data_IF_382897804574
#
_entry.id   IF_382897804574
#
_cell.length_a   1.000
_cell.length_b   1.000
_cell.length_c   1.000
_cell.angle_alpha   90.00
_cell.angle_beta   90.00
_cell.angle_gamma   90.00
#
_symmetry.space_group_name_H-M   'P 1'
#
loop_
_entity.id
_entity.type
_entity.pdbx_description
1 polymer ?
#
# COMPACT_ATOMS: atom_id res chain seq x y z
N UNK A 1 10.52 -8.04 -1.69
CA UNK A 1 10.10 -6.68 -2.31
C UNK A 1 11.10 -5.74 -2.21
N UNK A 2 11.52 -5.16 -2.80
CA UNK A 2 12.34 -4.13 -3.02
C UNK A 2 11.55 -2.55 -2.53
N UNK A 3 11.67 -1.98 -2.26
CA UNK A 3 11.05 -0.52 -1.80
C UNK A 3 11.83 0.50 -2.22
N UNK A 4 11.52 1.39 -2.85
CA UNK A 4 12.08 2.54 -3.30
C UNK A 4 11.28 3.59 -2.63
N UNK A 5 10.99 4.55 -1.73
CA UNK A 5 10.40 5.61 -1.35
C UNK A 5 10.75 7.08 -2.25
N UNK A 6 9.62 7.88 -2.11
CA UNK A 6 9.88 8.29 -3.40
C UNK A 6 10.37 10.12 -2.62
N UNK A 7 10.39 9.83 -1.70
CA UNK A 7 10.17 11.47 -0.59
C UNK A 7 11.63 11.29 0.34
N UNK A 8 12.67 11.90 0.06
CA UNK A 8 13.35 12.20 1.55
C UNK A 8 12.94 13.03 2.22
N UNK A 9 12.74 12.59 3.32
CA UNK A 9 12.14 13.04 4.72
C UNK A 9 12.80 13.01 5.44
N UNK A 10 13.72 13.61 6.35
CA UNK A 10 14.88 13.69 7.33
C UNK A 10 14.04 13.67 8.38
N UNK A 11 13.93 12.64 9.05
CA UNK A 11 13.58 12.17 10.43
C UNK A 11 15.39 11.49 10.50
N UNK A 12 16.18 11.83 11.31
CA UNK A 12 17.04 11.19 12.43
C UNK A 12 16.10 10.21 13.43
N UNK A 13 16.75 8.35 13.51
CA UNK A 13 15.95 8.17 14.78
C UNK A 13 15.23 7.24 14.02
N UNK A 14 15.24 5.85 13.91
CA UNK A 14 14.70 5.24 14.12
C UNK A 14 12.98 4.63 13.90
N UNK A 15 12.78 3.23 13.71
CA UNK A 15 11.28 2.76 13.08
C UNK A 15 10.42 3.44 11.78
N UNK A 16 10.44 2.73 10.72
CA UNK A 16 9.11 2.99 9.93
C UNK A 16 8.75 1.84 10.84
N UNK A 17 7.16 2.33 10.90
CA UNK A 17 6.12 1.57 11.01
C UNK A 17 5.01 1.65 10.02
N UNK A 18 5.40 0.11 9.00
CA UNK A 18 5.02 -0.16 8.11
C UNK A 18 3.82 -0.78 9.10
N UNK A 19 2.42 0.26 8.65
CA UNK A 19 0.84 -0.05 9.21
C UNK A 19 0.76 -1.92 9.17
N UNK A 20 0.54 -2.25 10.35
CA UNK A 20 0.81 -4.07 10.53
C UNK A 20 -0.43 -4.23 9.77
N UNK A 21 -1.60 -3.83 8.66
CA UNK A 21 -2.13 -3.71 7.64
C UNK A 21 -1.63 -4.17 6.25
N UNK A 22 0.00 -4.03 6.75
CA UNK A 22 0.58 -4.07 5.24
C UNK A 22 1.73 -5.25 5.60
N UNK A 23 1.81 -6.03 6.82
CA UNK A 23 2.88 -6.97 6.81
C UNK A 23 1.82 -8.10 6.72
N UNK A 24 0.73 -8.25 6.81
CA UNK A 24 -0.47 -9.20 5.82
C UNK A 24 0.07 -9.00 4.43
N UNK A 25 0.66 -8.55 3.56
CA UNK A 25 1.07 -8.33 2.55
C UNK A 25 2.20 -9.00 1.82
N UNK A 26 3.50 -8.91 3.03
CA UNK A 26 4.46 -9.04 3.23
C UNK A 26 5.26 -10.34 3.14
N UNK A 27 5.36 -11.19 2.58
CA UNK A 27 6.23 -12.44 3.16
C UNK A 27 7.52 -12.08 4.37
N UNK A 28 7.50 -13.54 4.55
CA UNK A 28 8.14 -13.03 6.39
C UNK A 28 9.80 -13.24 6.43
N UNK A 29 10.19 -12.82 4.95
CA UNK A 29 11.87 -12.69 4.73
C UNK A 29 12.35 -11.41 4.36
N UNK A 30 12.24 -10.35 5.64
CA UNK A 30 13.08 -9.27 5.25
C UNK A 30 14.66 -9.42 5.35
N UNK A 31 14.99 -9.30 4.10
CA UNK A 31 16.39 -8.74 3.48
C UNK A 31 16.22 -7.54 3.81
N UNK A 32 16.95 -6.61 5.04
CA UNK A 32 17.40 -5.39 4.89
C UNK A 32 18.14 -4.95 3.30
N UNK A 33 17.54 -4.18 2.46
CA UNK A 33 18.11 -3.44 1.54
C UNK A 33 19.70 -3.29 1.71
N UNK A 34 20.77 -3.83 1.18
CA UNK A 34 22.07 -2.92 1.93
C UNK A 34 21.98 -1.30 0.83
N UNK A 35 22.75 -0.50 1.53
CA UNK A 35 23.08 0.75 1.44
C UNK A 35 23.32 1.36 -0.18
N UNK A 36 23.09 0.35 -1.24
CA UNK A 36 23.31 0.84 -2.85
C UNK A 36 22.43 0.67 -3.37
N UNK A 37 21.12 0.65 -3.34
CA UNK A 37 20.16 1.49 -4.14
C UNK A 37 19.17 2.48 -4.19
N UNK A 38 20.35 3.88 -3.83
CA UNK A 38 19.75 5.35 -3.52
C UNK A 38 20.15 5.74 -4.83
N UNK A 39 19.93 5.39 -6.45
CA UNK A 39 19.63 6.35 -7.28
C UNK A 39 18.22 6.24 -7.74
N UNK A 40 17.74 7.36 -7.32
CA UNK A 40 16.34 7.81 -7.74
C UNK A 40 15.68 7.80 -9.10
N UNK A 41 16.49 8.03 -10.17
CA UNK A 41 15.88 8.42 -11.17
C UNK A 41 16.05 6.87 -12.53
N UNK A 42 17.35 6.64 -12.09
CA UNK A 42 17.56 4.88 -12.71
C UNK A 42 16.59 3.93 -12.30
N UNK A 43 16.30 3.98 -10.63
CA UNK A 43 15.24 2.92 -9.91
C UNK A 43 14.70 2.62 -10.39
N UNK A 44 13.05 3.47 -10.54
CA UNK A 44 12.14 3.28 -11.25
C UNK A 44 11.88 2.60 -12.86
N UNK A 45 12.96 3.68 -13.71
CA UNK A 45 13.35 2.67 -15.31
C UNK A 45 13.77 0.99 -15.03
N UNK A 46 14.01 0.28 -13.68
CA UNK A 46 14.11 -0.64 -13.75
C UNK A 46 12.76 -1.49 -13.60
N UNK A 47 11.32 -0.86 -12.98
CA UNK A 47 10.56 -1.47 -12.52
C UNK A 47 9.43 -1.39 -14.09
N UNK A 48 10.12 -0.70 -14.90
CA UNK A 48 9.21 -0.61 -16.90
C UNK A 48 9.01 -2.23 -16.90
N UNK A 49 7.59 -2.56 -17.29
CA UNK A 49 7.21 -3.46 -17.83
C UNK A 49 6.89 -4.94 -16.49
N UNK A 50 6.84 -4.02 -15.32
CA UNK A 50 6.89 -5.05 -14.05
C UNK A 50 5.77 -4.88 -13.11
N UNK A 51 4.91 -5.79 -12.83
CA UNK A 51 3.67 -5.78 -11.74
C UNK A 51 4.27 -5.00 -10.75
N UNK A 52 3.88 -4.08 -10.11
CA UNK A 52 4.15 -3.41 -8.93
C UNK A 52 2.61 -3.09 -7.97
N UNK A 53 2.95 -2.70 -6.77
CA UNK A 53 2.26 -2.80 -5.34
C UNK A 53 2.41 -1.32 -5.38
N UNK A 54 1.53 -0.28 -5.72
CA UNK A 54 1.30 1.07 -5.45
C UNK A 54 0.67 1.49 -3.26
N UNK A 55 1.00 2.01 -2.98
CA UNK A 55 0.37 2.94 -1.97
C UNK A 55 0.28 4.15 -2.07
N UNK A 56 -0.90 4.43 -2.35
CA UNK A 56 -1.55 6.17 -2.53
C UNK A 56 -1.79 7.03 -0.56
N UNK A 57 -1.81 8.34 -0.94
CA UNK A 57 -1.90 8.54 0.30
C UNK A 57 -2.78 8.60 1.03
N UNK A 58 -4.45 8.13 0.10
CA UNK A 58 -5.76 7.95 0.69
C UNK A 58 -5.35 6.20 1.39
N UNK A 59 -4.52 5.34 1.01
CA UNK A 59 -4.75 4.33 1.71
C UNK A 59 -4.98 3.10 0.67
N UNK A 60 -5.51 3.77 -0.36
CA UNK A 60 -5.39 2.95 -1.46
C UNK A 60 -4.11 2.15 -1.98
N UNK A 61 -4.08 0.87 -2.07
CA UNK A 61 -3.52 -0.13 -3.02
C UNK A 61 -3.81 -0.36 -4.26
N UNK A 62 -2.98 -0.19 -5.52
CA UNK A 62 -2.90 -0.47 -6.43
C UNK A 62 -2.10 -1.11 -6.80
N UNK A 63 -2.64 -2.44 -7.65
CA UNK A 63 -1.69 -3.24 -8.25
C UNK A 63 -1.69 -2.99 -9.90
N UNK A 64 -0.59 -3.29 -10.62
CA UNK A 64 -0.57 -3.19 -11.90
C UNK A 64 0.76 -3.11 -12.57
N UNK A 65 0.67 -2.95 -14.12
CA UNK A 65 1.70 -3.11 -14.70
C UNK A 65 2.37 -1.85 -15.14
N UNK A 66 3.67 -1.22 -14.64
CA UNK A 66 4.06 -0.26 -14.99
C UNK A 66 4.42 -0.02 -16.50
N UNK A 67 3.64 0.82 -17.27
CA UNK A 67 4.09 1.26 -18.81
C UNK A 67 4.98 2.33 -18.77
N UNK A 68 4.77 3.47 -18.05
CA UNK A 68 5.50 4.56 -18.56
C UNK A 68 5.36 5.20 -16.97
N UNK A 69 6.55 5.71 -16.60
CA UNK A 69 6.74 7.14 -15.73
C UNK A 69 7.47 8.36 -16.00
N UNK A 70 7.47 9.19 -14.69
CA UNK A 70 7.92 10.84 -14.98
C UNK A 70 8.96 10.95 -14.23
N UNK A 71 9.81 12.17 -14.10
CA UNK A 71 10.40 12.31 -13.20
C UNK A 71 9.81 13.15 -11.86
N UNK A 72 8.74 13.24 -12.11
CA UNK A 72 7.75 14.01 -10.77
C UNK A 72 6.90 12.48 -10.16
N UNK A 73 7.26 11.37 -10.57
CA UNK A 73 6.94 10.06 -10.35
C UNK A 73 5.60 9.94 -10.34
N UNK A 74 4.93 10.46 -11.87
CA UNK A 74 3.85 10.09 -12.24
C UNK A 74 3.61 9.13 -12.82
N UNK A 75 3.06 8.15 -12.86
CA UNK A 75 2.81 6.60 -13.48
C UNK A 75 1.49 6.18 -13.62
N UNK A 76 1.72 5.34 -15.02
CA UNK A 76 0.82 4.87 -15.48
C UNK A 76 1.25 3.32 -15.63
N UNK A 77 -0.49 2.88 -14.83
CA UNK A 77 -0.21 1.20 -14.80
C UNK A 77 -1.52 0.59 -15.52
N UNK A 78 -1.15 -0.23 -16.48
CA UNK A 78 -1.81 -1.43 -16.98
C UNK A 78 -2.42 -2.13 -16.49
N UNK A 79 -3.92 -2.75 -16.45
CA UNK A 79 -4.39 -4.01 -15.94
C UNK A 79 -4.37 -3.53 -14.77
N UNK A 80 -4.59 -2.72 -14.16
CA UNK A 80 -4.58 -1.88 -13.02
C UNK A 80 -5.50 -2.35 -11.95
N UNK A 81 -5.63 -2.95 -11.07
CA UNK A 81 -6.45 -3.34 -10.13
C UNK A 81 -6.50 -2.56 -8.46
N UNK A 82 -7.44 -2.18 -7.56
CA UNK A 82 -7.75 -2.06 -6.25
C UNK A 82 -7.11 -2.97 -5.67
N UNK A 83 -6.89 -3.33 -4.50
CA UNK A 83 -6.97 -4.45 -3.30
C UNK A 83 -7.33 -3.65 -2.06
N UNK A 84 -8.66 -3.99 -2.12
CA UNK A 84 -9.05 -3.91 -0.68
C UNK A 84 -8.68 -5.13 0.32
N UNK A 85 -8.56 -4.48 1.40
CA UNK A 85 -8.33 -5.82 2.57
C UNK A 85 -8.77 -5.36 3.58
N UNK A 86 -9.52 -5.67 4.25
CA UNK A 86 -10.52 -5.37 5.47
C UNK A 86 -10.08 -6.77 6.55
N UNK A 87 -10.04 -6.98 7.68
CA UNK A 87 -9.15 -8.13 8.57
C UNK A 87 -8.63 -9.33 7.43
N UNK A 88 -9.12 -10.15 7.65
CA UNK A 88 -8.96 -11.64 7.03
C UNK A 88 -9.42 -11.42 5.46
N UNK A 89 -10.04 -10.28 5.10
CA UNK A 89 -11.03 -10.83 3.57
C UNK A 89 -10.28 -9.69 2.76
N UNK A 90 -9.89 -10.38 1.65
CA UNK A 90 -9.36 -9.15 0.32
C UNK A 90 -10.13 -9.33 -1.02
N UNK A 91 -10.20 -8.24 -1.68
CA UNK A 91 -11.00 -8.25 -2.82
C UNK A 91 -10.29 -6.76 -3.85
N UNK A 92 -9.93 -7.47 -4.45
CA UNK A 92 -9.41 -7.14 -6.39
C UNK A 92 -10.05 -6.55 -7.39
N UNK A 93 -10.59 -5.14 -7.18
CA UNK A 93 -10.87 -4.51 -7.93
C UNK A 93 -10.71 -3.98 -9.48
N UNK A 94 -11.02 -4.21 -10.87
CA UNK A 94 -10.43 -4.34 -11.76
C UNK A 94 -10.58 -2.51 -12.08
N UNK A 95 -9.44 -2.05 -12.44
CA UNK A 95 -9.55 -0.10 -12.95
C UNK A 95 -9.07 -0.43 -14.33
N UNK A 96 -8.42 -1.16 -14.96
CA UNK A 96 -7.71 -1.08 -16.53
C UNK A 96 -6.67 -0.07 -17.00
N UNK A 97 -6.97 0.64 -17.38
CA UNK A 97 -5.57 1.51 -17.55
C UNK A 97 -5.91 2.99 -16.31
N UNK A 98 -4.77 3.13 -15.51
CA UNK A 98 -4.52 3.59 -14.25
C UNK A 98 -3.48 5.06 -14.43
N UNK A 99 -4.13 6.47 -14.21
CA UNK A 99 -2.60 7.48 -14.19
C UNK A 99 -3.00 7.46 -12.68
N UNK A 100 -1.45 7.68 -12.05
CA UNK A 100 -1.24 7.95 -10.93
C UNK A 100 -0.01 9.33 -11.07
N UNK A 101 -1.15 10.34 -10.29
CA UNK A 101 -0.33 11.69 -10.07
C UNK A 101 0.86 11.30 -9.12
N UNK A 102 1.98 11.43 -8.99
CA UNK A 102 3.09 11.64 -8.47
C UNK A 102 2.96 12.02 -6.93
N UNK A 103 2.15 13.26 -6.14
CA UNK A 103 2.28 13.19 -4.96
C UNK A 103 1.41 12.76 -4.50
N UNK A 104 0.73 11.99 -5.06
CA UNK A 104 -0.20 10.94 -4.15
C UNK A 104 0.11 9.72 -4.35
N UNK A 105 1.47 9.30 -4.60
CA UNK A 105 2.47 8.29 -4.11
C UNK A 105 3.23 7.98 -2.91
N UNK A 106 3.10 7.36 -2.13
CA UNK A 106 3.54 6.97 -0.82
C UNK A 106 4.95 5.99 -0.89
N UNK A 107 4.53 4.83 -1.64
CA UNK A 107 4.93 4.18 -1.98
C UNK A 107 5.12 3.17 -2.60
N UNK A 108 6.45 2.71 -3.75
CA UNK A 108 6.23 1.82 -4.86
C UNK A 108 7.11 0.34 -4.46
N UNK A 109 6.28 -0.38 -4.78
CA UNK A 109 7.44 -2.24 -4.45
C UNK A 109 6.79 -2.91 -5.84
N UNK A 110 8.50 -3.75 -5.87
CA UNK A 110 7.98 -4.73 -6.94
C UNK A 110 6.71 -5.62 -6.72
N UNK A 111 6.12 -6.39 -7.23
CA UNK A 111 5.52 -7.12 -6.71
C UNK A 111 5.66 -8.44 -8.22
N UNK A 112 6.53 -9.61 -6.80
CA UNK A 112 7.17 -10.92 -7.57
C UNK A 112 6.04 -11.70 -7.92
N UNK A 113 5.60 -12.18 -9.39
CA UNK A 113 4.40 -13.04 -9.72
C UNK A 113 4.82 -14.37 -9.21
N UNK A 114 6.09 -14.56 -8.69
CA UNK A 114 6.42 -15.51 -8.12
C UNK A 114 6.16 -16.35 -6.85
N UNK A 115 5.95 -15.05 -6.02
CA UNK A 115 6.16 -14.50 -4.18
C UNK A 115 4.95 -14.10 -4.63
N UNK A 116 3.66 -13.72 -5.26
CA UNK A 116 2.34 -13.71 -4.56
C UNK A 116 1.52 -14.20 -3.85
N UNK A 117 2.89 -14.71 -2.83
CA UNK A 117 1.69 -15.53 -1.64
C UNK A 117 0.98 -14.48 -0.63
N UNK A 118 -0.21 -14.35 -0.90
CA UNK A 118 -0.74 -13.87 0.15
C UNK A 118 -0.81 -15.00 1.18
N UNK A 119 -0.79 -14.45 2.70
CA UNK A 119 -1.13 -15.16 3.48
C UNK A 119 -2.05 -16.18 3.57
N UNK A 120 -2.06 -17.53 3.86
CA UNK A 120 -2.75 -18.72 3.53
C UNK A 120 -3.96 -18.22 3.99
N UNK A 121 -4.33 -17.75 4.98
CA UNK A 121 -5.40 -17.31 5.53
C UNK A 121 -6.40 -16.06 5.47
N UNK A 122 -5.96 -15.88 3.94
CA UNK A 122 -6.43 -14.40 2.96
C UNK A 122 -7.47 -15.04 2.43
N UNK A 123 -9.01 -14.27 2.73
CA UNK A 123 -9.95 -15.64 1.74
C UNK A 123 -10.28 -13.93 0.61
N UNK A 124 -10.49 -14.45 -0.56
CA UNK A 124 -11.15 -13.43 -1.73
C UNK A 124 -12.51 -13.86 -1.61
N UNK A 125 -12.75 -12.43 -1.64
CA UNK A 125 -14.70 -12.07 -1.41
C UNK A 125 -15.15 -11.40 -2.39
N UNK A 126 -16.45 -11.11 -2.80
CA UNK A 126 -16.97 -10.17 -3.88
C UNK A 126 -16.30 -8.46 -3.38
N UNK A 127 -16.54 -8.19 -4.70
CA UNK A 127 -16.75 -6.33 -4.66
C UNK A 127 -18.10 -6.11 -3.61
N UNK A 128 -19.46 -6.74 -3.57
CA UNK A 128 -20.25 -6.59 -2.66
C UNK A 128 -19.71 -6.42 -1.25
N UNK A 129 -18.99 -8.01 -1.43
CA UNK A 129 -19.19 -8.03 0.03
C UNK A 129 -18.02 -7.03 0.60
N UNK A 130 -16.73 -7.12 0.35
CA UNK A 130 -15.63 -6.13 1.17
C UNK A 130 -16.11 -4.92 0.73
N UNK A 131 -17.22 -3.76 0.12
CA UNK A 131 -17.58 -2.62 0.36
C UNK A 131 -18.18 -2.75 1.71
N UNK A 132 -19.13 -3.66 1.92
CA UNK A 132 -19.92 -3.95 3.36
C UNK A 132 -19.41 -3.86 4.39
N UNK A 133 -17.79 -4.70 4.48
CA UNK A 133 -16.97 -5.12 5.31
C UNK A 133 -16.32 -3.59 5.88
N UNK A 134 -15.92 -2.96 4.20
CA UNK A 134 -15.17 -1.77 4.67
C UNK A 134 -16.07 -0.74 5.56
N UNK A 135 -17.28 -0.32 4.81
CA UNK A 135 -18.21 0.34 5.83
C UNK A 135 -18.66 -0.13 6.79
N UNK A 136 -18.31 -1.16 7.46
CA UNK A 136 -18.44 -1.76 8.73
C UNK A 136 -17.38 -1.36 9.54
N UNK A 137 -16.16 -1.51 9.24
CA UNK A 137 -14.77 -0.92 9.75
C UNK A 137 -14.27 0.32 9.97
N UNK A 138 -14.94 1.36 8.93
CA UNK A 138 -14.63 2.56 9.01
C UNK A 138 -15.99 3.09 10.08
N UNK A 139 -17.24 2.98 10.13
CA UNK A 139 -18.06 2.91 11.22
C UNK A 139 -17.47 2.85 12.26
N UNK A 140 -16.70 1.25 12.75
CA UNK A 140 -16.73 1.23 14.12
C UNK A 140 -15.13 1.66 14.48
N UNK A 141 -14.46 2.44 13.42
CA UNK A 141 -13.30 3.10 13.58
C UNK A 141 -13.85 4.52 14.63
N UNK A 142 -14.46 5.42 13.55
CA UNK A 142 -15.37 6.75 13.62
C UNK A 142 -15.49 6.23 15.28
N UNK A 143 -16.80 5.62 15.32
CA UNK A 143 -17.01 5.11 16.97
C UNK A 143 -15.70 5.14 17.79
N UNK A 144 -15.12 4.48 17.41
CA UNK A 144 -14.00 4.28 18.96
C UNK A 144 -13.28 5.36 18.61
N UNK A 145 -13.18 6.15 17.92
CA UNK A 145 -11.93 7.70 17.92
C UNK A 145 -12.97 8.33 18.57
N UNK A 146 -14.69 8.56 18.17
CA UNK A 146 -15.16 9.24 19.38
C UNK A 146 -15.26 8.85 20.72
N UNK A 147 -15.47 7.82 21.33
CA UNK A 147 -14.96 7.22 22.62
C UNK A 147 -14.04 7.34 23.49
N UNK A 148 -12.98 7.03 22.41
CA UNK A 148 -11.81 7.13 22.87
C UNK A 148 -11.44 8.92 22.99
N UNK A 149 -11.77 9.79 22.38
CA UNK A 149 -11.56 11.58 22.67
C UNK A 149 -12.50 11.65 24.00
N UNK A 150 -13.58 11.16 24.26
CA UNK A 150 -14.08 11.06 25.36
C UNK A 150 -13.81 10.32 26.26
N UNK A 151 -13.27 9.95 26.23
CA UNK A 151 -12.45 9.00 27.03
C UNK A 151 -11.62 9.50 28.11
N UNK A 152 -10.56 9.94 26.84
CA UNK A 152 -9.34 10.84 27.44
C UNK A 152 -9.49 12.30 27.63
N UNK A 153 -10.47 13.00 27.37
CA UNK A 153 -11.17 14.07 28.52
C UNK A 153 -11.33 13.40 29.61
N UNK A 154 -11.93 12.42 30.38
CA UNK A 154 -11.84 12.23 31.86
C UNK A 154 -10.89 11.90 32.61
N UNK A 155 -9.87 11.57 31.92
CA UNK A 155 -8.75 11.06 32.66
C UNK A 155 -7.80 12.19 32.83
N UNK A 156 -8.29 13.67 32.65
CA UNK A 156 -7.07 14.69 32.28
C UNK A 156 -7.83 15.77 34.13
N UNK A 157 -8.22 15.02 35.15
CA UNK A 157 -8.70 15.89 36.05
C UNK A 157 -8.09 14.84 37.45
#
# INVERSE_FOLDING_TARGET
MRFVSSKLLDFSVGFWVVPEKFKSCLSSSMSWAGLEDVYLSTSLASYLDRKLLVLLRDGRKLLGTLRSFDQFANAVLEGACERVIVGELYCDIPLGLYVIRGENVVLIGELDSDKEELPPHMTRVSTAEIRKAQKADREASELKGTMKRRMDFLDMD
#
